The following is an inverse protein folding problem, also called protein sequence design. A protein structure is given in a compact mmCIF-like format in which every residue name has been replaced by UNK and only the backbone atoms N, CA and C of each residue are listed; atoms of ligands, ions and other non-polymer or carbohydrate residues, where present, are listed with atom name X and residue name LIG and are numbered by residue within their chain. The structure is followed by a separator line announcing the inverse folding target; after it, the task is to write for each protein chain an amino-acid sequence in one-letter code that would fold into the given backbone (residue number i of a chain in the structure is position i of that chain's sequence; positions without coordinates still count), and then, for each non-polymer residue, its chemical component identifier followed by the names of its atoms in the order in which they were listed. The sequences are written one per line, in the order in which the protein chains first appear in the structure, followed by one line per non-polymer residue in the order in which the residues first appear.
data_IF_296614963571
#
_entry.id   IF_296614963571
#
_cell.length_a   1.000
_cell.length_b   1.000
_cell.length_c   1.000
_cell.angle_alpha   90.00
_cell.angle_beta   90.00
_cell.angle_gamma   90.00
#
_symmetry.space_group_name_H-M   'P 1'
#
loop_
_entity.id
_entity.type
_entity.pdbx_description
1 polymer ?
#
# COMPACT_ATOMS: atom_id res chain seq x y z
N UNK A 1 21.98 -32.65 20.84
CA UNK A 1 20.61 -32.81 20.81
C UNK A 1 20.57 -31.21 19.53
N UNK A 2 20.83 -29.92 20.46
CA UNK A 2 20.75 -28.59 19.53
C UNK A 2 20.60 -28.62 18.26
N UNK A 3 22.02 -29.39 17.59
CA UNK A 3 22.65 -29.30 16.45
C UNK A 3 21.69 -30.05 15.18
N UNK A 4 21.02 -30.84 15.74
CA UNK A 4 20.37 -32.09 14.52
C UNK A 4 19.05 -31.54 14.57
N UNK A 5 18.55 -30.52 15.49
CA UNK A 5 17.22 -29.56 15.07
C UNK A 5 17.20 -28.47 14.63
N UNK A 6 18.49 -27.80 14.79
CA UNK A 6 18.83 -26.50 13.68
C UNK A 6 18.99 -26.88 12.55
N UNK A 7 19.21 -27.73 11.86
CA UNK A 7 19.61 -28.35 10.26
C UNK A 7 18.54 -28.97 10.08
N UNK A 8 17.35 -29.36 10.67
CA UNK A 8 15.79 -29.83 10.42
C UNK A 8 15.10 -28.54 10.04
N UNK A 9 15.27 -27.44 10.71
CA UNK A 9 14.28 -26.42 10.84
C UNK A 9 14.64 -25.72 9.87
N UNK A 10 16.11 -25.59 9.58
CA UNK A 10 16.35 -24.78 8.61
C UNK A 10 16.32 -25.53 7.30
N UNK A 11 16.45 -26.86 6.87
CA UNK A 11 16.14 -27.53 5.53
C UNK A 11 14.10 -26.83 5.69
N UNK A 12 13.68 -27.20 6.43
CA UNK A 12 12.24 -27.14 6.16
C UNK A 12 12.04 -25.69 5.50
N UNK A 13 12.87 -24.79 6.42
CA UNK A 13 12.55 -23.34 5.57
C UNK A 13 13.00 -23.42 4.08
N UNK A 14 14.24 -23.77 4.07
CA UNK A 14 14.69 -24.09 2.81
C UNK A 14 14.00 -24.79 1.86
N UNK A 15 12.95 -25.75 1.42
CA UNK A 15 12.06 -26.54 1.36
C UNK A 15 10.63 -25.25 0.78
N UNK A 16 10.38 -24.60 2.10
CA UNK A 16 9.61 -23.90 1.50
C UNK A 16 9.75 -22.56 0.46
N UNK A 17 10.77 -22.10 0.43
CA UNK A 17 11.51 -20.88 -0.13
C UNK A 17 11.71 -22.01 -1.07
N UNK A 18 11.38 -22.77 -1.78
CA UNK A 18 11.77 -24.30 -3.32
C UNK A 18 13.54 -23.71 -3.59
N UNK A 19 14.38 -23.06 -2.91
CA UNK A 19 16.17 -22.86 -2.71
C UNK A 19 16.40 -24.52 -2.62
N UNK A 20 16.04 -25.23 -2.23
CA UNK A 20 16.78 -26.84 -1.70
C UNK A 20 16.78 -27.71 -2.99
N UNK A 21 18.03 -28.18 -3.44
CA UNK A 21 18.35 -28.49 -4.31
C UNK A 21 18.10 -30.50 -4.37
N UNK A 22 17.82 -30.88 -2.82
CA UNK A 22 17.72 -32.27 -2.74
C UNK A 22 16.13 -32.69 -2.26
N UNK A 23 15.39 -32.43 -3.41
CA UNK A 23 13.63 -32.87 -2.89
C UNK A 23 13.14 -33.88 -4.00
N UNK A 24 12.52 -34.85 -3.87
CA UNK A 24 11.75 -35.50 -4.95
C UNK A 24 11.22 -34.38 -5.99
N UNK A 25 11.22 -34.87 -7.15
CA UNK A 25 11.09 -33.98 -8.34
C UNK A 25 9.35 -33.98 -8.62
N UNK A 26 8.34 -34.28 -8.44
CA UNK A 26 7.23 -34.35 -7.88
C UNK A 26 6.61 -33.24 -6.51
N UNK A 27 7.37 -33.68 -5.64
CA UNK A 27 6.99 -32.98 -4.41
C UNK A 27 7.72 -31.34 -4.82
N UNK A 28 8.93 -31.19 -5.42
CA UNK A 28 9.07 -29.90 -5.38
C UNK A 28 7.95 -29.11 -6.90
N UNK A 29 7.45 -30.06 -7.72
CA UNK A 29 6.66 -29.55 -8.73
C UNK A 29 5.33 -29.36 -8.08
N UNK A 30 4.76 -30.38 -7.01
CA UNK A 30 3.38 -30.19 -6.23
C UNK A 30 3.16 -28.29 -5.83
N UNK A 31 4.52 -28.77 -4.80
CA UNK A 31 4.93 -27.60 -3.74
C UNK A 31 4.80 -26.00 -4.78
N UNK A 32 5.78 -25.98 -5.70
CA UNK A 32 5.95 -24.78 -6.50
C UNK A 32 4.50 -24.78 -7.43
N UNK A 33 3.71 -25.58 -7.67
CA UNK A 33 2.75 -25.53 -8.35
C UNK A 33 1.40 -25.02 -7.66
N UNK A 34 1.21 -25.52 -6.37
CA UNK A 34 0.20 -25.08 -5.68
C UNK A 34 0.84 -24.19 -4.37
N UNK A 35 1.64 -24.14 -3.98
CA UNK A 35 1.99 -23.31 -2.82
C UNK A 35 2.52 -21.85 -3.43
N UNK A 36 3.36 -21.89 -4.05
CA UNK A 36 3.96 -20.76 -5.01
C UNK A 36 3.26 -18.76 -5.35
N UNK A 37 2.15 -19.85 -6.21
CA UNK A 37 1.21 -18.92 -6.70
C UNK A 37 0.32 -17.91 -5.95
N UNK A 38 0.12 -19.06 -4.36
CA UNK A 38 -0.82 -18.22 -3.81
C UNK A 38 -0.35 -17.54 -2.59
N UNK A 39 0.99 -17.35 -2.65
CA UNK A 39 1.98 -16.89 -1.38
C UNK A 39 2.14 -15.23 -2.43
N UNK A 40 2.64 -16.04 -3.64
CA UNK A 40 2.66 -14.59 -4.92
C UNK A 40 1.50 -13.31 -4.47
N UNK A 41 0.27 -14.50 -4.91
CA UNK A 41 -0.92 -13.99 -4.89
C UNK A 41 -1.30 -12.89 -3.59
N UNK A 42 -1.24 -13.33 -2.50
CA UNK A 42 -0.97 -12.61 -1.66
C UNK A 42 -0.72 -11.49 -0.98
N UNK A 43 1.05 -11.58 -1.88
CA UNK A 43 1.98 -10.62 -1.82
C UNK A 43 1.93 -9.23 -2.57
N UNK A 44 1.30 -9.38 -4.28
CA UNK A 44 0.74 -9.10 -4.67
C UNK A 44 -0.54 -7.80 -4.22
N UNK A 45 -1.83 -8.73 -3.45
CA UNK A 45 -2.82 -8.13 -2.85
C UNK A 45 -2.40 -6.88 -1.90
N UNK A 46 -1.37 -7.65 -0.96
CA UNK A 46 -1.02 -6.51 0.37
C UNK A 46 -0.32 -5.11 -0.41
N UNK A 47 0.96 -5.84 -1.15
CA UNK A 47 1.03 -4.60 -2.18
C UNK A 47 0.35 -3.37 -2.28
N UNK A 48 -1.28 -4.09 -3.22
CA UNK A 48 -1.57 -3.20 -3.73
C UNK A 48 -2.66 -2.35 -2.79
N UNK A 49 -3.05 -3.08 -1.43
CA UNK A 49 -3.90 -2.21 -0.14
C UNK A 49 -2.97 -1.33 0.18
N UNK A 50 -1.74 -1.82 0.39
CA UNK A 50 -0.86 -0.40 1.12
C UNK A 50 -0.79 0.70 -0.27
N UNK A 51 -0.64 0.99 -1.43
CA UNK A 51 -0.43 1.55 -2.31
C UNK A 51 -2.04 2.22 -2.34
N UNK A 52 -3.30 1.33 -2.13
CA UNK A 52 -4.29 2.05 -1.72
C UNK A 52 -4.64 2.49 -0.33
N UNK A 53 -4.19 2.58 0.70
CA UNK A 53 -3.75 2.91 1.49
C UNK A 53 -3.57 4.47 2.24
N UNK A 54 -2.36 4.44 0.86
CA UNK A 54 -1.38 5.86 1.19
C UNK A 54 -2.58 7.07 0.06
N UNK A 55 -2.68 6.04 -1.18
CA UNK A 55 -3.71 7.11 -1.78
C UNK A 55 -4.77 7.59 -1.35
N UNK A 56 -5.77 6.91 -0.27
CA UNK A 56 -6.64 7.56 0.66
C UNK A 56 -5.98 8.86 1.78
N UNK A 57 -5.71 8.23 2.50
CA UNK A 57 -4.51 8.93 2.98
C UNK A 57 -4.14 10.50 2.31
N UNK A 58 -3.58 10.39 1.68
CA UNK A 58 -3.08 12.29 1.12
C UNK A 58 -4.71 12.73 0.63
N UNK A 59 -5.90 11.71 0.20
CA UNK A 59 -6.82 12.60 0.03
C UNK A 59 -7.80 13.29 0.70
N UNK A 60 -7.66 12.20 2.33
CA UNK A 60 -7.95 12.50 3.28
C UNK A 60 -7.06 13.56 4.21
N UNK A 61 -6.01 14.09 4.03
CA UNK A 61 -5.06 15.15 4.67
C UNK A 61 -5.47 16.35 3.57
N UNK A 62 -6.05 16.01 2.40
CA UNK A 62 -6.39 17.43 1.63
C UNK A 62 -7.68 18.00 1.75
N UNK A 63 -8.32 17.09 1.88
CA UNK A 63 -9.88 17.37 2.68
C UNK A 63 -9.69 18.30 4.02
N UNK A 64 -9.12 17.72 5.28
CA UNK A 64 -8.95 18.21 6.47
C UNK A 64 -8.30 19.20 6.24
N UNK A 65 -6.91 20.05 5.08
CA UNK A 65 -6.69 20.92 5.07
C UNK A 65 -7.48 21.70 4.68
N UNK A 66 -8.03 21.31 3.62
CA UNK A 66 -9.24 22.75 3.23
C UNK A 66 -9.96 22.77 4.00
N UNK A 67 -10.89 22.36 5.02
CA UNK A 67 -11.83 22.78 6.02
C UNK A 67 -10.99 22.79 7.46
N UNK A 68 -9.87 22.92 7.98
CA UNK A 68 -9.44 24.02 8.88
C UNK A 68 -8.91 25.25 8.08
N UNK A 69 -8.39 25.22 6.72
CA UNK A 69 -7.92 26.80 6.59
C UNK A 69 -9.66 27.20 6.18
N UNK A 70 -10.78 26.74 5.75
CA UNK A 70 -11.97 27.02 5.94
C UNK A 70 -13.00 27.77 7.20
N UNK A 71 -12.58 26.74 7.71
CA UNK A 71 -12.88 27.28 9.83
C UNK A 71 -11.53 28.40 10.48
N UNK A 72 -10.70 28.41 9.67
CA UNK A 72 -9.77 29.99 10.37
C UNK A 72 -10.26 31.32 10.28
N UNK A 73 -9.95 31.43 11.64
CA UNK A 73 -10.74 32.67 11.20
C UNK A 73 -9.65 33.99 10.71
N UNK A 74 -10.29 33.78 9.01
CA UNK A 74 -9.68 34.42 7.94
C UNK A 74 -9.53 35.88 8.38
N UNK A 75 -10.46 36.62 9.43
CA UNK A 75 -10.61 38.04 8.86
C UNK A 75 -9.69 38.67 9.77
N UNK A 76 -8.70 37.89 11.03
CA UNK A 76 -7.49 38.16 11.51
C UNK A 76 -6.64 38.46 11.15
N UNK A 77 -6.30 37.49 9.95
CA UNK A 77 -5.03 37.52 9.15
C UNK A 77 -4.40 38.90 8.66
N UNK A 78 -3.02 38.88 8.43
CA UNK A 78 -2.45 39.84 7.51
C UNK A 78 -3.10 39.42 6.22
N UNK A 79 -2.67 40.61 4.95
CA UNK A 79 -3.36 40.34 4.12
C UNK A 79 -2.20 39.56 2.94
N UNK A 80 -0.82 39.27 3.31
CA UNK A 80 0.26 38.38 3.14
C UNK A 80 -0.48 37.12 2.88
N UNK A 81 -0.88 36.96 4.55
CA UNK A 81 -1.50 35.75 4.72
C UNK A 81 -2.67 35.22 4.23
N UNK A 82 -3.52 36.22 4.16
CA UNK A 82 -4.97 36.30 3.36
C UNK A 82 -4.58 35.26 2.18
N UNK A 83 -3.68 35.94 1.27
CA UNK A 83 -3.51 35.61 0.33
C UNK A 83 -3.05 34.12 -0.43
N UNK A 84 -1.67 33.63 0.98
CA UNK A 84 -1.07 32.39 1.37
C UNK A 84 -2.54 31.54 1.72
N UNK A 85 -3.58 31.44 2.07
CA UNK A 85 -4.30 31.21 2.66
C UNK A 85 -5.51 30.36 1.09
N UNK A 86 -5.69 31.56 0.36
CA UNK A 86 -6.55 31.20 -0.80
C UNK A 86 -5.57 30.32 -1.34
N UNK A 87 -4.41 30.90 -1.32
CA UNK A 87 -3.59 29.74 -2.43
C UNK A 87 -3.78 28.07 -2.05
N UNK A 88 -3.51 27.98 -0.93
CA UNK A 88 -3.90 26.61 -0.17
C UNK A 88 -5.02 26.43 -0.40
N UNK A 89 -6.19 26.89 -0.11
CA UNK A 89 -7.73 26.39 -0.48
C UNK A 89 -7.83 25.92 -1.73
N UNK A 90 -7.47 26.60 -3.12
CA UNK A 90 -7.23 26.56 -4.28
C UNK A 90 -6.28 25.00 -4.92
N UNK A 91 -5.31 24.77 -3.83
CA UNK A 91 -4.75 23.31 -4.43
C UNK A 91 -4.94 22.58 -3.62
N UNK A 92 -5.78 22.65 -2.54
CA UNK A 92 -6.47 21.73 -1.53
C UNK A 92 -7.86 21.49 -2.17
N UNK A 93 -8.60 21.82 -3.19
CA UNK A 93 -10.24 21.80 -3.84
C UNK A 93 -9.46 20.70 -5.04
N UNK A 94 -8.08 20.91 -5.29
CA UNK A 94 -7.60 19.83 -6.55
C UNK A 94 -7.33 18.64 -5.34
N UNK A 95 -7.92 17.80 -4.86
CA UNK A 95 -7.05 16.25 -4.42
C UNK A 95 -6.12 15.60 -5.27
N UNK A 96 -5.01 16.02 -4.54
CA UNK A 96 -3.37 15.14 -5.55
C UNK A 96 -3.89 13.77 -5.43
N UNK A 97 -4.77 13.19 -6.46
CA UNK A 97 -5.18 11.96 -6.59
C UNK A 97 -3.87 11.35 -7.22
N UNK A 98 -3.16 10.50 -6.75
CA UNK A 98 -2.28 9.41 -7.35
C UNK A 98 -3.13 8.38 -8.44
N UNK A 99 -3.30 8.90 -9.84
CA UNK A 99 -4.16 7.99 -10.46
C UNK A 99 -2.77 7.15 -11.05
N UNK A 100 -3.09 5.57 -10.97
CA UNK A 100 -2.34 4.41 -11.82
C UNK A 100 -3.32 4.84 -12.88
N UNK A 101 -2.88 4.84 -14.02
CA UNK A 101 -3.03 4.95 -15.24
C UNK A 101 -4.17 5.83 -15.57
N UNK A 102 -4.34 6.89 -15.45
CA UNK A 102 -5.76 7.41 -16.28
C UNK A 102 -7.07 7.01 -16.06
N UNK A 103 -7.05 6.15 -15.29
CA UNK A 103 -8.59 5.75 -14.93
C UNK A 103 -8.65 5.28 -13.43
N UNK A 104 -9.41 6.12 -12.50
CA UNK A 104 -10.04 6.69 -11.46
C UNK A 104 -8.30 6.41 -10.61
N UNK A 105 -9.32 7.48 -9.14
CA UNK A 105 -8.98 7.96 -8.07
C UNK A 105 -8.06 6.37 -7.58
N UNK A 106 -6.67 6.29 -7.17
CA UNK A 106 -6.55 5.50 -6.75
C UNK A 106 -6.74 5.20 -4.52
N UNK A 107 -7.92 4.83 -4.80
CA UNK A 107 -9.10 4.91 -3.18
C UNK A 107 -9.53 3.69 -2.92
N UNK A 108 -9.83 3.36 -1.60
CA UNK A 108 -10.34 2.11 -1.43
C UNK A 108 -12.14 1.90 -1.76
N UNK A 109 -12.39 3.28 -2.33
CA UNK A 109 -13.98 3.40 -3.51
C UNK A 109 -13.20 2.37 -4.64
N UNK A 110 -12.54 2.50 -5.02
CA UNK A 110 -12.02 1.53 -6.26
C UNK A 110 -11.51 0.35 -5.91
N UNK A 111 -10.79 0.12 -4.94
CA UNK A 111 -10.54 -1.35 -4.26
C UNK A 111 -11.72 -1.98 -4.11
N UNK A 112 -12.95 -1.93 -3.44
CA UNK A 112 -14.27 -2.55 -3.44
C UNK A 112 -14.79 -3.04 -4.74
N UNK A 113 -14.34 -2.38 -5.75
CA UNK A 113 -15.16 -3.14 -7.19
C UNK A 113 -14.08 -3.87 -7.99
N UNK A 114 -13.02 -4.55 -7.42
CA UNK A 114 -12.15 -5.79 -7.98
C UNK A 114 -11.84 -6.54 -6.95
#
# INVERSE_FOLDING_TARGET
MLNKEYHKTSQIVMQILGLWPYQNKAKKMFIQWILTPYVSKYIEYFMFRCISFIGQQIIDTSEQIFNSSYFCEWFILTNKEKIFLKLIMIRSIHPCTVKIIKVSPLSFKTFGKY
#
